data_IF_089896741154
#
_entry.id   IF_089896741154
#
_cell.length_a   1.000
_cell.length_b   1.000
_cell.length_c   1.000
_cell.angle_alpha   90.00
_cell.angle_beta   90.00
_cell.angle_gamma   90.00
#
_symmetry.space_group_name_H-M   'P 1'
#
loop_
_entity.id
_entity.type
_entity.pdbx_description
1 polymer ?
#
# COMPACT_ATOMS: atom_id res chain seq x y z
N UNK A 1 -10.64 -15.30 -4.06
CA UNK A 1 -11.93 -15.10 -3.51
C UNK A 1 -13.55 -15.29 -4.77
N UNK A 2 -14.20 -16.33 -4.09
CA UNK A 2 -15.61 -16.14 -4.81
C UNK A 2 -16.22 -14.87 -4.31
N UNK A 3 -16.55 -14.43 -5.56
CA UNK A 3 -17.30 -12.31 -5.79
C UNK A 3 -17.97 -12.46 -4.99
N UNK A 4 -18.31 -13.60 -3.74
CA UNK A 4 -19.58 -13.72 -2.81
C UNK A 4 -19.31 -13.34 -1.78
N UNK A 5 -17.85 -13.39 -0.84
CA UNK A 5 -17.46 -12.62 0.11
C UNK A 5 -16.86 -11.51 0.15
N UNK A 6 -16.44 -10.77 -1.53
CA UNK A 6 -16.27 -8.96 -1.15
C UNK A 6 -17.52 -8.92 -0.94
N UNK A 7 -18.66 -9.01 -1.79
CA UNK A 7 -19.87 -8.78 -1.55
C UNK A 7 -20.83 -8.29 -0.18
N UNK A 8 -20.48 -9.96 0.33
CA UNK A 8 -21.08 -9.78 2.05
C UNK A 8 -20.22 -8.74 2.64
N UNK A 9 -19.26 -8.36 2.32
CA UNK A 9 -18.22 -7.18 3.47
C UNK A 9 -18.05 -6.08 3.03
N UNK A 10 -18.77 -5.68 1.98
CA UNK A 10 -18.95 -4.14 1.60
C UNK A 10 -20.52 -4.10 1.79
N UNK A 11 -21.11 -4.99 1.67
CA UNK A 11 -22.64 -5.17 2.35
C UNK A 11 -22.95 -4.93 3.95
N UNK A 12 -21.87 -4.98 4.71
CA UNK A 12 -22.13 -5.31 5.77
C UNK A 12 -21.64 -3.31 6.34
N UNK A 13 -20.66 -2.90 5.78
CA UNK A 13 -19.73 -1.89 6.40
C UNK A 13 -20.17 -0.69 5.57
N UNK A 14 -20.19 -0.57 4.32
CA UNK A 14 -20.89 0.62 2.66
C UNK A 14 -22.43 0.63 2.90
N UNK A 15 -23.32 -0.44 3.25
CA UNK A 15 -24.70 -0.09 3.35
C UNK A 15 -25.16 0.55 4.56
N UNK A 16 -24.38 -0.14 6.07
CA UNK A 16 -25.28 0.85 7.23
C UNK A 16 -25.14 2.12 7.34
N UNK A 17 -23.65 2.79 6.67
CA UNK A 17 -23.93 4.35 6.90
C UNK A 17 -24.65 5.05 5.95
N UNK A 18 -25.52 4.62 4.45
CA UNK A 18 -26.06 5.09 3.83
C UNK A 18 -27.68 5.03 4.12
N UNK A 19 -27.67 3.42 4.51
CA UNK A 19 -28.94 3.30 4.94
C UNK A 19 -30.08 4.15 6.42
N UNK A 20 -28.65 4.47 7.65
CA UNK A 20 -28.76 5.19 8.31
C UNK A 20 -29.02 6.60 7.93
N UNK A 21 -28.70 6.85 6.88
CA UNK A 21 -28.89 8.82 7.10
C UNK A 21 -30.15 7.97 5.62
N UNK A 22 -30.40 7.67 4.70
CA UNK A 22 -31.76 7.20 4.05
C UNK A 22 -33.14 7.46 5.30
N UNK A 23 -32.99 6.80 6.14
CA UNK A 23 -33.49 6.88 7.23
C UNK A 23 -34.53 8.28 7.83
N UNK A 24 -33.21 9.47 7.13
CA UNK A 24 -33.78 11.11 7.67
C UNK A 24 -34.21 11.34 6.46
N UNK A 25 -33.70 11.21 5.31
CA UNK A 25 -34.34 12.19 3.94
C UNK A 25 -34.67 11.04 2.60
N UNK A 26 -35.86 11.73 1.90
CA UNK A 26 -36.52 11.16 1.02
C UNK A 26 -35.91 11.15 -0.63
N UNK A 27 -34.76 10.41 -0.66
CA UNK A 27 -33.41 9.83 -1.61
C UNK A 27 -34.41 9.45 -2.98
N UNK A 28 -33.44 10.67 -3.88
CA UNK A 28 -33.86 10.15 -5.13
C UNK A 28 -33.48 8.96 -6.05
N UNK A 29 -34.21 8.30 -6.88
CA UNK A 29 -33.45 7.08 -7.95
C UNK A 29 -31.87 7.09 -8.03
N UNK A 30 -31.92 8.71 -9.03
CA UNK A 30 -30.70 8.76 -9.17
C UNK A 30 -29.46 8.86 -7.95
N UNK A 31 -29.41 9.52 -7.09
CA UNK A 31 -28.79 9.47 -5.82
C UNK A 31 -28.36 7.87 -4.97
N UNK A 32 -29.74 7.02 -5.46
CA UNK A 32 -29.17 5.66 -4.99
C UNK A 32 -28.15 4.94 -6.05
N UNK A 33 -28.57 5.51 -7.29
CA UNK A 33 -27.46 4.83 -8.64
C UNK A 33 -26.10 5.03 -8.32
N UNK A 34 -25.86 6.71 -7.67
CA UNK A 34 -24.63 7.15 -7.75
C UNK A 34 -24.00 6.57 -6.17
N UNK A 35 -24.76 6.15 -5.59
CA UNK A 35 -24.33 5.68 -4.06
C UNK A 35 -23.74 4.24 -4.35
N UNK A 36 -24.47 3.38 -4.81
CA UNK A 36 -24.42 1.71 -5.87
C UNK A 36 -23.04 1.90 -6.80
N UNK A 37 -22.84 2.75 -7.45
CA UNK A 37 -21.95 3.79 -8.63
C UNK A 37 -20.89 3.31 -8.18
N UNK A 38 -20.78 4.09 -6.87
CA UNK A 38 -19.61 4.22 -5.84
C UNK A 38 -19.24 2.96 -5.36
N UNK A 39 -20.65 2.09 -4.66
CA UNK A 39 -19.89 1.05 -3.72
C UNK A 39 -19.50 -0.17 -4.85
N UNK A 40 -20.11 0.04 -6.58
CA UNK A 40 -19.73 -1.07 -7.54
C UNK A 40 -18.25 -0.34 -7.59
N UNK A 41 -17.87 0.53 -7.72
CA UNK A 41 -16.51 1.30 -7.70
C UNK A 41 -15.32 0.69 -6.95
N UNK A 42 -15.45 0.75 -5.72
CA UNK A 42 -15.11 0.05 -4.41
C UNK A 42 -14.70 -1.33 -4.46
N UNK A 43 -16.12 -1.88 -4.81
CA UNK A 43 -15.63 -3.49 -5.21
C UNK A 43 -15.15 -4.05 -6.65
N UNK A 44 -15.47 -3.33 -7.50
CA UNK A 44 -14.77 -4.15 -8.68
C UNK A 44 -13.46 -2.80 -9.78
N UNK A 45 -13.15 -1.59 -8.90
CA UNK A 45 -12.30 -0.77 -9.68
C UNK A 45 -10.46 -1.91 -9.65
N UNK A 46 -10.65 -2.51 -10.61
CA UNK A 46 -9.38 -3.09 -11.16
C UNK A 46 -9.11 -1.67 -11.85
N UNK A 47 -8.21 -0.41 -11.83
CA UNK A 47 -6.53 -0.15 -12.05
C UNK A 47 -7.06 1.03 -13.33
N UNK A 48 -8.38 1.22 -13.92
CA UNK A 48 -8.55 2.40 -14.84
C UNK A 48 -9.86 3.23 -14.64
N UNK A 49 -8.74 4.76 -13.96
CA UNK A 49 -9.67 5.55 -13.94
C UNK A 49 -10.20 6.77 -12.46
N UNK A 50 -10.02 5.72 -11.18
CA UNK A 50 -9.74 6.05 -9.74
C UNK A 50 -8.35 6.47 -9.14
N UNK A 51 -7.61 7.75 -10.51
CA UNK A 51 -6.37 7.97 -9.36
C UNK A 51 -6.76 8.84 -8.28
N UNK A 52 -7.86 8.66 -7.60
CA UNK A 52 -7.75 10.28 -6.58
C UNK A 52 -6.90 9.65 -5.41
N UNK A 53 -6.19 10.46 -5.22
CA UNK A 53 -5.28 10.37 -3.78
C UNK A 53 -5.74 9.63 -2.43
N UNK A 54 -7.02 10.01 -2.28
CA UNK A 54 -7.61 9.86 -1.14
C UNK A 54 -7.78 8.57 -1.20
N UNK A 55 -7.68 7.36 -2.48
CA UNK A 55 -8.30 6.35 -2.53
C UNK A 55 -7.01 5.47 -2.50
N UNK A 56 -5.80 6.23 -2.53
CA UNK A 56 -4.35 5.55 -2.16
C UNK A 56 -4.45 5.18 -0.54
N UNK A 57 -4.56 6.35 -0.21
CA UNK A 57 -4.63 5.95 1.32
C UNK A 57 -5.27 5.37 2.19
N UNK A 58 -6.69 4.67 1.43
CA UNK A 58 -7.30 3.78 1.80
C UNK A 58 -6.77 2.16 1.66
N UNK A 59 -6.32 2.35 0.54
CA UNK A 59 -5.86 0.85 -0.05
C UNK A 59 -4.68 0.96 0.42
N UNK A 60 -3.60 1.71 0.73
CA UNK A 60 -2.16 1.25 2.08
C UNK A 60 -2.41 0.40 2.86
N UNK A 61 -3.85 0.69 3.73
CA UNK A 61 -4.53 -0.04 4.96
C UNK A 61 -4.50 -1.59 4.76
N UNK A 62 -4.51 -1.87 3.80
CA UNK A 62 -4.60 -3.77 3.22
C UNK A 62 -3.02 -4.08 3.29
N UNK A 63 -2.22 -3.42 3.06
CA UNK A 63 -0.71 -3.59 3.21
C UNK A 63 -0.49 -3.81 4.83
N UNK A 64 -0.54 -2.37 5.26
CA UNK A 64 -0.58 -2.31 6.58
C UNK A 64 -1.46 -3.47 7.38
N UNK A 65 -2.32 -3.83 7.38
CA UNK A 65 -2.71 -4.78 8.55
C UNK A 65 -2.44 -6.67 8.07
N UNK A 66 -1.90 -6.39 6.60
CA UNK A 66 -1.10 -8.00 6.22
C UNK A 66 0.10 -8.02 6.81
N UNK A 67 0.69 -6.89 7.56
CA UNK A 67 1.80 -7.19 8.45
C UNK A 67 1.20 -7.44 10.17
N UNK A 68 0.47 -6.50 10.64
CA UNK A 68 -0.26 -6.31 12.16
C UNK A 68 -0.98 -7.32 12.46
N UNK A 69 -1.89 -8.08 11.17
CA UNK A 69 -2.93 -8.81 11.34
C UNK A 69 -2.82 -10.39 10.25
N UNK A 70 -1.95 -10.87 10.41
CA UNK A 70 -1.88 -11.73 9.67
C UNK A 70 -3.39 -12.89 9.39
N UNK A 71 -4.15 -12.73 10.18
CA UNK A 71 -5.14 -13.84 10.14
C UNK A 71 -6.66 -13.37 9.89
N UNK A 72 -6.29 -12.38 9.04
CA UNK A 72 -7.75 -11.86 8.44
C UNK A 72 -8.00 -12.33 7.36
N UNK A 73 -9.06 -12.04 6.82
CA UNK A 73 -9.55 -12.96 5.80
C UNK A 73 -9.41 -13.02 4.35
N UNK A 74 -8.65 -11.89 4.24
CA UNK A 74 -8.04 -11.42 2.88
C UNK A 74 -6.98 -11.70 2.67
N UNK A 75 -5.61 -11.89 3.75
CA UNK A 75 -4.57 -12.15 3.55
C UNK A 75 -4.20 -13.14 2.76
N UNK A 76 -3.45 -13.12 1.84
CA UNK A 76 -3.43 -13.83 0.82
C UNK A 76 -4.58 -14.14 -0.61
N UNK A 77 -5.29 -13.35 -0.68
CA UNK A 77 -6.57 -12.73 -1.86
C UNK A 77 -5.43 -11.62 -2.94
N UNK A 78 -5.86 -11.47 -3.73
CA UNK A 78 -5.82 -10.64 -4.85
C UNK A 78 -6.06 -9.11 -3.92
N UNK A 79 -5.48 -8.00 -3.72
CA UNK A 79 -5.54 -6.90 -2.76
C UNK A 79 -6.06 -6.17 -3.82
N UNK A 80 -7.07 -4.94 -3.90
CA UNK A 80 -7.05 -4.06 -4.71
C UNK A 80 -5.99 -3.10 -5.01
N UNK A 81 -4.23 -2.86 -4.54
CA UNK A 81 -3.16 -2.20 -4.03
C UNK A 81 -2.63 -2.37 -5.52
N UNK A 82 -2.31 -1.49 -6.23
CA UNK A 82 -1.83 -1.77 -7.48
C UNK A 82 0.13 -1.32 -7.56
N UNK A 83 1.03 -1.59 -8.20
CA UNK A 83 2.52 -0.86 -7.93
C UNK A 83 2.64 0.30 -7.51
N UNK A 84 2.20 1.06 -7.81
CA UNK A 84 2.18 2.54 -7.27
C UNK A 84 2.03 2.48 -5.92
N UNK A 85 0.83 1.79 -5.31
CA UNK A 85 0.54 1.86 -3.85
C UNK A 85 1.83 0.82 -3.63
N UNK A 86 1.69 0.08 -3.84
CA UNK A 86 3.23 -0.85 -3.71
C UNK A 86 4.55 0.08 -2.71
N UNK A 87 4.94 1.14 -3.97
CA UNK A 87 6.25 1.38 -3.82
C UNK A 87 5.86 2.63 -3.16
N UNK A 88 4.72 3.21 -2.85
CA UNK A 88 4.65 4.58 -1.88
C UNK A 88 4.00 3.91 -0.17
N UNK A 89 4.10 2.58 0.06
CA UNK A 89 3.78 1.93 0.87
C UNK A 89 5.32 1.84 1.43
N UNK A 90 5.88 1.17 0.73
CA UNK A 90 7.23 0.98 1.17
C UNK A 90 8.31 1.91 1.01
N UNK A 91 7.76 3.29 0.69
CA UNK A 91 8.70 4.06 0.78
C UNK A 91 8.36 4.81 2.39
N UNK A 92 7.28 5.09 2.86
CA UNK A 92 6.36 5.45 4.25
C UNK A 92 6.38 4.42 5.17
N UNK A 93 7.37 3.17 4.88
CA UNK A 93 7.35 2.34 5.89
C UNK A 93 9.10 1.74 6.29
N UNK A 94 9.14 1.45 7.17
CA UNK A 94 10.36 0.96 7.89
C UNK A 94 10.26 -0.58 8.57
N UNK A 95 10.78 -1.16 8.15
CA UNK A 95 11.01 -2.24 8.58
C UNK A 95 12.23 -2.90 9.49
N UNK A 96 12.13 -3.42 10.57
CA UNK A 96 12.86 -4.03 11.74
C UNK A 96 12.69 -5.60 11.57
N UNK A 97 13.64 -5.89 11.53
CA UNK A 97 13.76 -7.44 11.13
C UNK A 97 14.26 -8.02 12.34
N UNK A 98 13.12 -9.40 12.40
CA UNK A 98 13.03 -10.47 13.25
C UNK A 98 13.13 -11.63 12.89
N UNK A 99 12.65 -12.47 12.50
CA UNK A 99 12.07 -13.93 12.02
C UNK A 99 12.72 -13.96 10.58
N UNK A 100 12.56 -12.51 9.44
CA UNK A 100 12.53 -12.65 8.09
C UNK A 100 11.34 -13.55 7.49
N UNK A 101 10.55 -13.68 8.11
CA UNK A 101 9.76 -14.53 7.40
C UNK A 101 8.41 -13.66 6.70
N UNK A 102 8.22 -12.67 7.44
CA UNK A 102 7.21 -11.58 6.61
C UNK A 102 8.11 -10.06 5.63
N UNK A 103 9.25 -9.64 5.46
CA UNK A 103 9.59 -9.04 5.01
C UNK A 103 10.55 -10.02 3.37
N UNK A 104 9.94 -9.43 2.47
CA UNK A 104 10.15 -9.55 1.50
C UNK A 104 11.71 -8.93 1.23
N UNK A 105 12.75 -10.16 0.66
CA UNK A 105 14.39 -10.01 0.33
C UNK A 105 14.25 -8.48 -0.67
N UNK A 106 13.72 -7.92 -1.88
CA UNK A 106 13.65 -7.29 -2.72
C UNK A 106 12.72 -6.58 -2.31
N UNK A 107 11.45 -6.41 -1.93
CA UNK A 107 10.80 -5.29 -1.72
C UNK A 107 10.42 -4.96 -0.59
N UNK A 108 10.84 -5.81 0.56
CA UNK A 108 10.35 -4.59 1.69
C UNK A 108 11.44 -3.42 2.21
N UNK A 109 11.63 -2.84 2.71
CA UNK A 109 12.16 -1.79 3.19
C UNK A 109 13.15 -2.28 4.52
N UNK A 110 13.89 -3.20 4.72
CA UNK A 110 14.25 -3.76 5.65
C UNK A 110 16.23 -3.02 5.65
N UNK A 111 16.46 -2.24 4.42
CA UNK A 111 18.07 -1.53 4.65
C UNK A 111 18.02 0.00 5.16
N UNK A 112 18.18 -0.03 6.31
CA UNK A 112 18.11 2.06 6.93
C UNK A 112 16.51 2.34 6.03
N UNK A 113 15.65 1.26 6.31
CA UNK A 113 14.06 2.05 5.92
C UNK A 113 14.34 1.97 4.26
N UNK A 114 15.04 1.45 3.49
CA UNK A 114 14.76 1.34 2.16
C UNK A 114 14.76 -0.14 1.72
N UNK A 115 14.61 0.17 0.16
CA UNK A 115 14.52 -1.67 0.17
C UNK A 115 16.04 -1.75 -1.14
N UNK A 116 15.76 -3.33 -0.88
CA UNK A 116 17.30 -3.65 -2.09
C UNK A 116 17.27 -3.27 -3.19
N UNK A 117 15.84 -3.38 -3.96
CA UNK A 117 15.41 -2.93 -5.47
C UNK A 117 15.95 -1.63 -5.38
N UNK A 118 15.70 -0.73 -4.68
CA UNK A 118 15.98 0.83 -5.24
C UNK A 118 16.97 1.54 -4.88
N UNK A 119 18.25 0.35 -3.92
CA UNK A 119 19.83 0.41 -3.86
C UNK A 119 20.42 -0.07 -4.42
N UNK A 120 20.13 -1.35 -4.95
CA UNK A 120 20.98 -1.88 -6.15
C UNK A 120 20.06 -2.76 -7.19
N UNK A 121 19.80 -2.05 -7.72
CA UNK A 121 19.00 -1.96 -9.05
C UNK A 121 19.43 -3.42 -10.10
N UNK A 122 21.06 -3.28 -10.33
CA UNK A 122 21.57 -4.11 -11.16
C UNK A 122 21.59 -5.62 -10.90
N UNK A 123 21.78 -5.61 -9.41
CA UNK A 123 21.43 -6.67 -8.98
C UNK A 123 20.21 -7.55 -8.93
N UNK A 124 18.93 -5.99 -9.00
CA UNK A 124 17.49 -6.90 -8.91
C UNK A 124 17.11 -7.44 -9.86
N UNK A 125 18.14 -6.79 -11.18
CA UNK A 125 17.49 -6.89 -12.67
C UNK A 125 18.10 -8.12 -12.57
N UNK A 126 19.16 -8.96 -12.17
CA UNK A 126 20.07 -10.29 -12.74
C UNK A 126 19.49 -11.44 -12.01
N UNK A 127 18.52 -10.91 -10.72
CA UNK A 127 17.62 -12.23 -9.85
C UNK A 127 16.33 -12.34 -10.32
N UNK A 128 16.76 -13.94 -10.77
CA UNK A 128 15.43 -15.09 -10.95
C UNK A 128 14.43 -14.89 -9.90
N UNK A 129 14.52 -15.10 -8.86
CA UNK A 129 13.58 -15.19 -7.66
C UNK A 129 13.24 -13.51 -7.02
N UNK A 130 12.49 -13.11 -7.36
CA UNK A 130 12.10 -11.75 -6.96
C UNK A 130 11.14 -11.70 -5.75
N UNK A 131 10.75 -12.58 -5.39
CA UNK A 131 9.40 -13.06 -4.42
C UNK A 131 9.91 -13.40 -3.08
N UNK A 132 11.00 -14.09 -2.82
CA UNK A 132 11.54 -14.81 -1.71
C UNK A 132 11.41 -13.57 -0.15
N UNK A 133 11.13 -14.60 0.45
CA UNK A 133 11.33 -13.85 2.21
C UNK A 133 13.04 -13.27 2.46
N UNK A 134 13.06 -12.66 3.67
CA UNK A 134 14.42 -12.06 4.04
C UNK A 134 15.14 -13.59 4.26
N UNK A 135 14.68 -14.24 5.26
CA UNK A 135 14.63 -15.18 5.75
C UNK A 135 15.36 -16.28 4.37
N UNK A 136 14.28 -16.80 3.53
CA UNK A 136 14.93 -17.85 2.55
C UNK A 136 15.89 -17.45 1.88
N UNK A 137 16.07 -15.86 1.62
CA UNK A 137 17.31 -15.21 0.46
C UNK A 137 18.30 -15.55 1.54
N UNK A 138 18.34 -15.04 2.99
CA UNK A 138 19.90 -15.48 3.32
C UNK A 138 19.91 -16.90 4.56
N UNK A 139 18.96 -17.67 4.42
CA UNK A 139 19.93 -18.89 4.86
C UNK A 139 20.58 -19.92 3.38
N UNK A 140 21.39 -19.97 4.20
CA UNK A 140 22.63 -21.09 2.60
C UNK A 140 22.76 -19.88 1.97
N UNK A 141 22.62 -18.46 1.96
CA UNK A 141 23.03 -17.36 0.66
C UNK A 141 22.54 -17.73 -0.51
N UNK A 142 21.05 -18.27 -0.19
CA UNK A 142 20.44 -18.91 -1.48
C UNK A 142 19.77 -17.47 -2.23
N UNK A 143 20.43 -16.03 -1.81
CA UNK A 143 20.26 -14.79 -2.79
C UNK A 143 21.08 -15.15 -3.91
N UNK A 144 22.26 -15.36 -3.76
CA UNK A 144 23.23 -15.88 -4.44
C UNK A 144 22.40 -16.76 -5.38
N UNK A 145 22.40 -18.03 -5.42
CA UNK A 145 21.71 -18.78 -6.34
C UNK A 145 20.61 -18.49 -7.05
N UNK A 146 19.58 -17.45 -7.00
CA UNK A 146 19.16 -16.46 -8.05
C UNK A 146 19.68 -15.88 -8.68
N UNK A 147 20.90 -15.28 -8.69
CA UNK A 147 21.83 -14.39 -9.43
C UNK A 147 22.00 -15.02 -10.98
N UNK A 148 22.15 -14.54 -11.70
CA UNK A 148 22.24 -15.50 -13.02
C UNK A 148 23.81 -14.85 -13.74
N UNK A 149 24.53 -14.86 -12.73
CA UNK A 149 25.94 -13.67 -13.31
C UNK A 149 26.56 -14.40 -14.44
N UNK A 150 26.71 -15.73 -14.60
CA UNK A 150 27.04 -16.38 -15.81
C UNK A 150 26.15 -16.57 -16.95
N UNK A 151 25.30 -15.98 -17.34
CA UNK A 151 24.57 -15.97 -18.24
C UNK A 151 25.11 -14.31 -18.97
N UNK A 152 25.55 -13.35 -18.38
CA UNK A 152 25.98 -12.20 -18.44
C UNK A 152 26.86 -11.78 -19.10
N UNK A 153 27.16 -11.41 -20.18
CA UNK A 153 28.64 -11.51 -21.26
C UNK A 153 29.33 -10.37 -20.77
N UNK A 154 28.77 -9.11 -19.95
CA UNK A 154 29.98 -8.22 -19.35
C UNK A 154 29.05 -8.10 -17.67
N UNK A 155 30.40 -8.32 -17.06
CA UNK A 155 30.52 -7.94 -15.54
C UNK A 155 30.93 -6.30 -15.29
N UNK A 156 30.17 -5.40 -15.33
CA UNK A 156 30.71 -4.07 -14.76
C UNK A 156 30.92 -4.06 -12.96
N UNK A 157 31.81 -3.03 -13.16
CA UNK A 157 32.44 -2.34 -11.77
C UNK A 157 31.10 -2.23 -10.89
N UNK A 158 29.68 -1.40 -11.30
CA UNK A 158 28.74 -0.56 -10.34
C UNK A 158 27.98 -1.77 -10.08
N UNK A 159 28.14 -3.49 -11.15
CA UNK A 159 27.23 -4.59 -10.15
C UNK A 159 28.19 -5.37 -9.54
N UNK A 160 29.50 -5.37 -9.61
CA UNK A 160 30.17 -5.82 -8.42
C UNK A 160 29.95 -4.70 -7.29
N UNK A 161 30.06 -3.55 -7.14
CA UNK A 161 29.81 -2.67 -6.28
C UNK A 161 28.77 -2.70 -5.19
N UNK A 162 27.16 -2.97 -6.42
CA UNK A 162 26.19 -3.42 -5.21
C UNK A 162 26.35 -4.47 -4.90
N UNK A 163 26.30 -5.66 -5.32
CA UNK A 163 26.44 -6.84 -4.82
C UNK A 163 27.26 -7.11 -3.99
N UNK A 164 28.62 -6.05 -3.80
CA UNK A 164 29.22 -6.40 -2.67
C UNK A 164 28.38 -5.31 -1.12
N UNK A 165 27.81 -4.24 -1.87
CA UNK A 165 27.36 -3.64 -0.37
C UNK A 165 25.87 -4.30 -0.51
N UNK A 166 25.17 -5.20 -1.07
CA UNK A 166 23.89 -6.11 -0.72
C UNK A 166 24.78 -7.30 0.16
N UNK A 167 25.66 -8.17 -0.13
CA UNK A 167 26.26 -9.08 0.59
C UNK A 167 26.46 -8.21 1.80
N UNK A 168 27.41 -7.60 2.55
CA UNK A 168 27.45 -6.44 3.39
C UNK A 168 26.03 -6.78 4.32
N UNK A 169 25.07 -5.83 3.38
CA UNK A 169 23.90 -5.64 4.04
C UNK A 169 23.31 -6.82 4.39
N UNK A 170 23.09 -7.57 3.75
CA UNK A 170 23.02 -9.51 4.66
C UNK A 170 23.23 -10.13 5.19
N UNK A 171 24.33 -10.21 5.59
CA UNK A 171 25.80 -10.87 6.67
C UNK A 171 25.35 -9.68 7.49
N UNK A 172 24.82 -8.07 7.68
CA UNK A 172 24.80 -8.01 8.86
C UNK A 172 22.91 -7.93 9.33
N UNK A 173 22.59 -8.21 8.43
CA UNK A 173 20.98 -9.03 9.19
C UNK A 173 21.20 -10.28 10.20
N UNK A 174 20.55 -9.81 11.53
CA UNK A 174 20.49 -11.00 12.77
C UNK A 174 19.08 -11.37 12.87
N UNK A 175 18.82 -12.57 12.30
CA UNK A 175 17.67 -12.79 12.37
C UNK A 175 17.53 -13.96 13.83
N UNK A 176 16.32 -13.07 14.67
CA UNK A 176 15.76 -13.43 15.99
C UNK A 176 14.84 -14.67 15.70
N UNK A 177 15.31 -16.50 16.07
CA UNK A 177 14.25 -17.50 15.84
C UNK A 177 13.08 -16.93 16.68
N UNK A 178 11.79 -16.88 16.44
CA UNK A 178 10.09 -16.72 17.44
C UNK A 178 10.22 -15.27 17.48
N UNK A 179 10.74 -14.64 16.97
CA UNK A 179 10.16 -12.66 17.02
C UNK A 179 9.81 -12.35 15.30
N UNK A 180 8.17 -11.80 15.23
CA UNK A 180 8.13 -11.67 13.87
C UNK A 180 8.65 -10.34 13.41
N UNK A 181 8.47 -10.13 12.15
CA UNK A 181 9.19 -9.05 11.57
C UNK A 181 8.03 -7.69 11.74
N UNK A 182 8.79 -6.88 12.04
CA UNK A 182 7.99 -5.38 12.64
C UNK A 182 8.05 -4.65 11.47
N UNK A 183 6.91 -3.74 11.54
CA UNK A 183 6.71 -3.00 10.53
C UNK A 183 6.23 -1.31 11.04
N UNK A 184 7.07 -0.27 11.07
CA UNK A 184 6.74 1.02 11.60
C UNK A 184 6.16 1.89 10.27
N UNK A 185 5.33 3.23 10.24
CA UNK A 185 5.01 4.06 9.76
C UNK A 185 6.03 5.42 9.80
N UNK A 186 6.38 6.04 8.86
CA UNK A 186 7.56 6.59 9.26
C UNK A 186 6.74 8.07 9.55
N UNK A 187 5.76 8.83 8.73
CA UNK A 187 5.34 10.04 9.13
C UNK A 187 4.35 9.86 10.32
N UNK A 188 3.94 8.96 11.14
CA UNK A 188 3.32 8.92 12.92
C UNK A 188 4.29 9.11 13.60
N UNK A 189 4.54 9.77 14.92
CA UNK A 189 5.49 9.69 16.09
C UNK A 189 5.91 7.94 16.61
N UNK A 190 4.13 7.59 16.69
CA UNK A 190 3.98 6.46 17.21
C UNK A 190 4.41 5.09 16.37
N UNK A 191 4.82 5.59 15.17
CA UNK A 191 5.30 4.49 13.49
C UNK A 191 3.91 3.39 13.55
N UNK A 192 2.94 3.82 13.93
CA UNK A 192 1.03 3.39 13.10
C UNK A 192 0.43 3.87 12.60
N UNK A 193 0.30 3.12 11.34
CA UNK A 193 -0.83 3.67 9.96
C UNK A 193 -1.48 4.52 11.03
N UNK A 194 -1.48 5.24 10.29
CA UNK A 194 -3.19 5.96 9.93
C UNK A 194 -3.56 6.60 8.33
N UNK A 195 -4.78 6.56 7.64
CA UNK A 195 -5.06 7.15 6.29
C UNK A 195 -5.06 8.28 6.16
N UNK A 196 -4.97 9.38 7.46
CA UNK A 196 -4.77 10.65 7.39
C UNK A 196 -3.66 10.98 6.66
N UNK A 197 -2.54 10.63 7.91
CA UNK A 197 -1.14 10.34 7.56
C UNK A 197 -0.26 10.24 6.32
N UNK A 198 -1.20 8.85 5.91
CA UNK A 198 -0.78 8.63 4.57
C UNK A 198 -1.53 9.14 3.78
N UNK A 199 -2.31 9.67 3.41
CA UNK A 199 -3.23 11.16 2.81
C UNK A 199 -2.55 12.47 3.02
N UNK A 200 -1.69 13.00 3.79
CA UNK A 200 -0.81 14.04 3.94
C UNK A 200 0.44 13.79 3.53
N UNK A 201 0.88 12.44 3.44
CA UNK A 201 2.11 11.61 3.19
C UNK A 201 2.40 12.12 1.16
N UNK A 202 0.87 11.75 0.42
CA UNK A 202 1.10 12.05 -0.64
C UNK A 202 0.84 13.48 -1.23
N UNK A 203 0.14 14.14 -0.38
CA UNK A 203 0.44 15.70 -0.67
C UNK A 203 1.56 16.53 0.16
N UNK A 204 2.79 15.83 0.67
CA UNK A 204 3.34 16.62 1.33
C UNK A 204 4.22 17.44 0.22
N UNK A 205 4.55 18.89 0.54
CA UNK A 205 4.28 19.79 -0.26
C UNK A 205 3.69 20.48 -1.68
N UNK A 206 2.34 19.79 -1.72
CA UNK A 206 1.17 20.42 -2.14
C UNK A 206 0.79 21.93 -2.20
N UNK A 207 0.77 22.67 -2.92
CA UNK A 207 0.26 24.17 -1.95
C UNK A 207 -1.09 24.39 -1.31
N UNK A 208 -1.05 24.61 -0.63
CA UNK A 208 -2.78 24.42 0.76
C UNK A 208 -3.00 25.65 0.18
N UNK A 209 -4.39 25.12 -0.86
CA UNK A 209 -5.65 25.93 -1.41
C UNK A 209 -6.71 26.28 -0.22
N UNK A 210 -6.71 27.60 -0.25
CA UNK A 210 -8.03 27.72 0.54
C UNK A 210 -9.24 28.12 -0.15
N UNK A 211 -9.80 26.76 -0.73
CA UNK A 211 -10.95 26.87 -1.34
C UNK A 211 -12.18 26.85 -0.43
N UNK A 212 -11.93 26.74 1.11
CA UNK A 212 -13.01 26.68 1.93
C UNK A 212 -13.80 27.23 1.49
N UNK A 213 -13.68 28.93 1.52
CA UNK A 213 -14.93 29.75 1.06
C UNK A 213 -15.78 29.87 -0.17
N UNK A 214 -15.37 28.83 -1.07
CA UNK A 214 -15.78 28.55 -2.39
C UNK A 214 -16.71 27.02 -2.35
N UNK A 215 -16.18 26.22 -1.53
CA UNK A 215 -16.69 25.00 -1.44
C UNK A 215 -18.03 25.17 -0.49
N UNK A 216 -17.52 25.46 0.61
CA UNK A 216 -18.49 25.83 1.52
C UNK A 216 -19.31 26.92 2.18
N UNK A 217 -19.08 27.69 0.92
CA UNK A 217 -20.13 29.46 1.24
C UNK A 217 -20.62 28.92 -0.40
N UNK A 218 -22.50 29.15 0.42
CA UNK A 218 -23.56 28.80 -0.60
C UNK A 218 -23.45 30.06 -1.40
N UNK A 219 -22.89 29.69 -2.65
CA UNK A 219 -23.43 30.43 -3.69
C UNK A 219 -25.07 30.75 -4.29
N UNK A 220 -25.35 29.73 -3.85
CA UNK A 220 -27.17 29.79 -4.15
C UNK A 220 -27.88 30.68 -2.69
N UNK A 221 -29.10 31.65 -3.49
CA UNK A 221 -30.06 32.33 -2.52
C UNK A 221 -30.39 31.68 -2.31
N UNK A 222 -30.37 32.16 -0.30
CA UNK A 222 -31.67 31.12 0.33
C UNK A 222 -32.67 31.22 0.11
N UNK A 223 -33.76 32.19 -0.75
CA UNK A 223 -34.83 32.24 -1.14
C UNK A 223 -35.15 32.02 -2.88
N UNK A 224 -35.78 31.48 -3.58
CA UNK A 224 -36.45 31.22 -4.94
C UNK A 224 -37.92 32.28 -4.13
N UNK A 225 -37.57 33.09 -4.64
CA UNK A 225 -39.24 34.10 -4.67
C UNK A 225 -40.13 33.16 -6.19
N UNK A 226 -40.72 32.23 -5.54
CA UNK A 226 -41.79 31.96 -6.57
C UNK A 226 -43.05 32.86 -6.48
N UNK A 227 -43.16 33.88 -7.67
CA UNK A 227 -44.21 34.96 -7.76
C UNK A 227 -45.05 34.12 -8.28
N UNK A 228 -46.21 34.15 -8.01
CA UNK A 228 -47.83 33.29 -8.36
C UNK A 228 -48.45 34.62 -9.25
#
# INVERSE_FOLDING_TARGET
>A
MAAAGRTTLVKSVLTSQPIYLLTALKITKESLEQIDKQRRRFLWAGTEGITGENVRALRLRWLWHKWKDPTKPWVGLDTPCDEIDRDLFAASTEITVGDGNTARFWSSAWIDGRRPKDLMPLVYAISKNRKKTLRQGKEGDAWIKDLTIHTQSTITVSLIEQLVALWEAVRNVQLANGEPDQIAWKFTSNGRYASSSAYQAQCYGTPNTNFNSLIWKVWAPEKCKFHA
#
